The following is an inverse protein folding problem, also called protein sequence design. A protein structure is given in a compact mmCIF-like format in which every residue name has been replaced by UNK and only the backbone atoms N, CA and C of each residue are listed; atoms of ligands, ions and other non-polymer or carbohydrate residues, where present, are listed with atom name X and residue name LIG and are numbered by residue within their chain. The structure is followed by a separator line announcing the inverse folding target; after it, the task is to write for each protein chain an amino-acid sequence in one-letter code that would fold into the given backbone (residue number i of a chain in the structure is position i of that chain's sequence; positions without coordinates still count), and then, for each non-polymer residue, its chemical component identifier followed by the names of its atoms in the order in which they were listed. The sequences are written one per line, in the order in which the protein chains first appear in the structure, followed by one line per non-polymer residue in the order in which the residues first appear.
data_IF_213147585292
#
_entry.id   IF_213147585292
#
_cell.length_a   1.000
_cell.length_b   1.000
_cell.length_c   1.000
_cell.angle_alpha   90.00
_cell.angle_beta   90.00
_cell.angle_gamma   90.00
#
_symmetry.space_group_name_H-M   'P 1'
#
loop_
_entity.id
_entity.type
_entity.pdbx_description
1 polymer ?
#
# COMPACT_ATOMS: atom_id res chain seq x y z
N UNK A 1 -12.54 -6.49 -9.66
CA UNK A 1 -11.49 -5.76 -9.41
C UNK A 1 -11.40 -4.84 -11.11
N UNK A 2 -11.09 -3.58 -11.44
CA UNK A 2 -11.40 -3.31 -12.81
C UNK A 2 -9.69 -3.34 -13.46
N UNK A 3 -9.91 -2.70 -14.20
CA UNK A 3 -8.07 -2.44 -14.78
C UNK A 3 -7.42 -1.42 -14.10
N UNK A 4 -8.66 -0.41 -13.75
CA UNK A 4 -7.54 0.94 -13.09
C UNK A 4 -7.26 0.10 -11.38
N UNK A 5 -7.79 -0.06 -10.84
CA UNK A 5 -7.59 -0.88 -9.35
C UNK A 5 -6.45 -1.69 -10.00
N UNK A 6 -6.50 -2.28 -10.34
CA UNK A 6 -5.57 -3.21 -10.67
C UNK A 6 -4.03 -2.87 -11.13
N UNK A 7 -3.99 -1.90 -11.95
CA UNK A 7 -2.84 -1.34 -12.49
C UNK A 7 -2.31 -0.36 -10.65
N UNK A 8 -3.24 0.19 -10.22
CA UNK A 8 -2.85 0.90 -8.83
C UNK A 8 -2.30 -0.18 -7.97
N UNK A 9 -2.94 -1.18 -7.68
CA UNK A 9 -2.48 -2.60 -7.03
C UNK A 9 -0.59 -2.71 -7.11
N UNK A 10 -0.42 -3.00 -8.41
CA UNK A 10 0.20 -3.05 -8.56
C UNK A 10 1.61 -2.24 -8.04
N UNK A 11 1.33 -1.02 -8.36
CA UNK A 11 2.49 0.19 -7.90
C UNK A 11 2.15 0.68 -6.63
N UNK A 12 1.37 0.39 -6.01
CA UNK A 12 0.91 0.33 -4.30
C UNK A 12 2.23 -1.25 -3.82
N UNK A 13 2.32 -2.27 -4.40
CA UNK A 13 3.01 -3.53 -4.33
C UNK A 13 4.36 -2.77 -4.56
N UNK A 14 4.81 -2.29 -5.80
CA UNK A 14 5.96 -1.70 -6.12
C UNK A 14 6.59 -0.60 -4.80
N UNK A 15 5.28 0.17 -4.17
CA UNK A 15 6.14 0.84 -3.35
C UNK A 15 6.68 0.46 -1.58
N UNK A 16 5.70 -0.66 -1.75
CA UNK A 16 6.05 -1.77 -0.57
C UNK A 16 7.32 -2.81 -0.71
N UNK A 17 7.59 -3.37 -1.70
CA UNK A 17 8.61 -4.12 -1.74
C UNK A 17 9.54 -2.89 -1.95
N UNK A 18 9.38 -1.99 -2.58
CA UNK A 18 10.72 -0.92 -2.51
C UNK A 18 11.45 -0.61 -0.48
N UNK A 19 10.23 -0.49 -0.25
CA UNK A 19 10.59 -0.38 1.11
C UNK A 19 10.78 -1.48 2.21
N UNK A 20 10.24 -2.55 1.63
CA UNK A 20 10.35 -3.87 2.88
C UNK A 20 10.98 -4.86 2.31
N UNK A 21 11.70 -4.80 1.11
CA UNK A 21 12.77 -5.96 -0.18
C UNK A 21 12.38 -7.11 -0.17
N UNK A 22 10.69 -6.95 0.16
CA UNK A 22 9.80 -8.02 -0.55
C UNK A 22 9.89 -8.19 -1.75
N UNK A 23 9.62 -9.10 -2.11
CA UNK A 23 9.62 -9.91 -3.51
C UNK A 23 7.50 -9.04 -4.02
N UNK A 24 7.45 -8.79 -5.56
CA UNK A 24 5.85 -8.22 -5.36
C UNK A 24 5.14 -9.21 -5.44
N UNK A 25 5.31 -10.51 -6.03
CA UNK A 25 4.69 -11.75 -6.27
C UNK A 25 4.37 -12.26 -5.00
N UNK A 26 5.61 -12.46 -4.05
CA UNK A 26 5.16 -12.76 -2.67
C UNK A 26 4.14 -11.76 -1.90
N UNK A 27 4.23 -10.20 -1.91
CA UNK A 27 3.41 -9.62 -1.19
C UNK A 27 2.22 -10.01 -2.07
N UNK A 28 2.04 -9.91 -2.77
CA UNK A 28 0.47 -10.23 -3.21
C UNK A 28 -0.18 -11.46 -3.00
N UNK A 29 0.86 -12.26 -2.33
CA UNK A 29 0.03 -13.90 -1.96
C UNK A 29 -0.30 -13.34 -0.61
N UNK A 30 1.14 -12.68 0.17
CA UNK A 30 0.50 -11.89 1.26
C UNK A 30 -0.79 -11.32 1.43
N UNK A 31 -0.77 -10.33 0.43
CA UNK A 31 -2.25 -9.57 0.73
C UNK A 31 -3.80 -10.53 0.33
N UNK A 32 -3.44 -11.49 0.14
CA UNK A 32 -4.45 -12.30 -0.26
C UNK A 32 -5.15 -13.18 1.34
N UNK A 33 -3.86 -13.14 1.92
CA UNK A 33 -4.17 -13.61 3.33
C UNK A 33 -4.38 -12.71 4.45
N UNK A 34 -3.82 -11.70 4.10
CA UNK A 34 -4.74 -10.69 5.13
C UNK A 34 -2.94 -9.25 5.33
N UNK A 35 -3.61 -8.37 6.39
CA UNK A 35 -2.59 -7.31 6.20
C UNK A 35 -1.44 -7.76 6.48
N UNK A 36 -0.42 -6.91 5.81
CA UNK A 36 1.10 -7.01 6.08
C UNK A 36 1.20 -6.12 7.52
N UNK A 37 1.86 -6.87 8.75
CA UNK A 37 2.17 -6.19 9.95
C UNK A 37 3.85 -5.63 9.27
N UNK A 38 4.01 -4.35 9.38
CA UNK A 38 5.06 -3.79 9.20
C UNK A 38 6.09 -2.64 10.97
N UNK A 39 6.87 -2.82 10.21
CA UNK A 39 7.47 -1.57 11.76
C UNK A 39 7.45 -0.03 11.71
N UNK A 40 7.25 0.53 12.79
CA UNK A 40 6.85 1.94 12.36
C UNK A 40 8.08 2.78 11.47
N UNK A 41 9.19 2.20 11.48
CA UNK A 41 9.60 3.01 10.40
C UNK A 41 9.00 2.63 8.66
N UNK A 42 8.81 1.23 8.52
CA UNK A 42 8.37 1.18 7.22
C UNK A 42 7.58 1.16 6.82
N UNK A 43 6.06 1.39 7.92
CA UNK A 43 4.80 2.02 7.89
C UNK A 43 5.11 3.12 7.30
N UNK A 44 5.39 4.27 7.90
CA UNK A 44 6.12 5.68 7.17
C UNK A 44 6.13 5.83 5.90
N UNK A 45 7.42 5.43 5.72
CA UNK A 45 8.53 5.38 4.33
C UNK A 45 6.95 4.67 3.59
N UNK A 46 5.75 3.38 3.77
CA UNK A 46 5.63 2.89 2.56
C UNK A 46 4.64 3.88 2.24
N UNK A 47 3.95 4.50 3.21
CA UNK A 47 3.00 5.76 3.29
C UNK A 47 3.39 7.10 2.75
N UNK A 48 4.45 7.83 2.77
CA UNK A 48 5.05 8.74 2.42
C UNK A 48 5.17 8.50 0.28
N UNK A 49 5.75 7.29 0.42
CA UNK A 49 6.21 6.69 -0.79
C UNK A 49 4.78 6.54 -2.00
N UNK A 50 4.02 6.09 -1.16
CA UNK A 50 2.64 5.85 -1.70
C UNK A 50 1.99 7.18 -2.09
N UNK A 51 1.78 8.37 -1.53
CA UNK A 51 1.64 9.52 -1.65
C UNK A 51 2.11 10.15 -2.36
N UNK A 52 3.33 9.55 -2.91
CA UNK A 52 4.41 10.84 -3.46
C UNK A 52 4.25 9.85 -4.92
N UNK A 53 3.77 9.04 -5.17
CA UNK A 53 3.24 8.04 -5.92
C UNK A 53 2.38 8.69 -6.82
N UNK A 54 0.83 8.94 -5.99
CA UNK A 54 -0.09 9.01 -6.41
C UNK A 54 -0.62 10.89 -6.14
N UNK A 55 0.22 11.54 -6.21
CA UNK A 55 0.20 12.94 -5.81
C UNK A 55 -1.14 13.23 -4.50
N UNK A 56 -1.06 12.52 -3.49
CA UNK A 56 -2.25 12.40 -2.53
C UNK A 56 -2.27 12.34 -0.95
N UNK A 57 -2.88 12.55 -0.37
CA UNK A 57 -2.79 12.19 1.11
C UNK A 57 -3.57 11.20 1.70
N UNK A 58 -2.77 10.25 2.33
CA UNK A 58 -3.63 9.17 3.18
C UNK A 58 -3.87 9.17 4.41
N UNK A 59 -5.13 9.57 4.85
CA UNK A 59 -5.64 9.49 6.41
C UNK A 59 -5.33 8.09 6.84
N UNK A 60 -4.17 8.19 7.51
CA UNK A 60 -3.70 6.42 8.01
C UNK A 60 -3.80 6.70 9.60
N UNK A 61 -4.14 5.76 9.88
CA UNK A 61 -4.24 5.27 11.39
C UNK A 61 -2.82 5.01 12.06
N UNK A 62 -2.08 6.43 12.48
CA UNK A 62 -1.01 6.17 13.32
C UNK A 62 -0.71 5.56 14.46
N UNK A 63 -1.09 4.83 15.19
CA UNK A 63 -1.37 4.42 16.26
C UNK A 63 -1.25 2.76 15.92
N UNK A 64 -0.23 1.82 16.35
CA UNK A 64 -0.35 0.89 16.60
C UNK A 64 -1.52 -0.07 16.63
N UNK A 65 -1.28 -1.77 16.20
CA UNK A 65 -0.39 -1.97 14.96
C UNK A 65 -0.26 -1.10 13.51
N UNK A 66 1.27 -1.27 12.80
CA UNK A 66 0.97 -1.16 12.01
C UNK A 66 1.03 -1.68 11.04
N UNK A 67 -0.31 -1.63 10.50
CA UNK A 67 -0.74 -2.98 9.26
C UNK A 67 -1.26 -2.19 7.82
N UNK A 68 -0.65 -2.60 6.93
CA UNK A 68 -0.63 -2.17 5.53
C UNK A 68 -1.91 -3.31 5.01
N UNK A 69 -3.24 -2.33 4.43
CA UNK A 69 -3.68 -2.56 4.03
C UNK A 69 -4.13 -2.45 2.37
N UNK A 70 -3.35 -3.32 1.71
CA UNK A 70 -3.01 -3.18 0.29
C UNK A 70 -4.37 -2.46 -0.70
N UNK A 71 -5.70 -2.84 -0.11
CA UNK A 71 -7.36 -2.93 -1.02
C UNK A 71 -7.71 -1.69 -0.64
N UNK A 72 -7.29 -1.62 1.05
CA UNK A 72 -7.85 -0.27 1.56
C UNK A 72 -6.84 0.91 0.98
N UNK A 73 -5.91 1.06 0.76
CA UNK A 73 -4.86 2.00 0.06
C UNK A 73 -4.93 2.44 -1.50
N UNK A 74 -5.44 1.06 -2.04
CA UNK A 74 -6.34 0.75 -3.23
C UNK A 74 -7.67 2.12 -3.74
N UNK A 75 -8.47 1.58 -2.68
CA UNK A 75 -9.71 2.22 -2.86
C UNK A 75 -9.51 3.56 -2.04
N UNK A 76 -8.40 4.14 -1.36
CA UNK A 76 -8.63 5.27 -0.54
C UNK A 76 -7.89 5.94 -2.09
N UNK A 77 -6.94 5.48 -2.88
CA UNK A 77 -6.32 6.15 -4.34
C UNK A 77 -7.24 6.32 -5.23
N UNK A 78 -8.58 4.74 -5.51
CA UNK A 78 -9.04 4.93 -6.74
C UNK A 78 -10.06 5.95 -6.73
N UNK A 79 -10.38 6.51 -5.73
CA UNK A 79 -11.51 7.94 -5.05
C UNK A 79 -10.96 8.89 -4.87
N UNK A 80 -9.75 8.81 -4.89
CA UNK A 80 -9.09 10.46 -4.77
C UNK A 80 -9.10 10.83 -6.54
N UNK A 81 -8.89 9.68 -7.11
CA UNK A 81 -8.48 9.97 -8.77
C UNK A 81 -9.72 9.77 -9.36
N UNK A 82 -10.47 10.07 -9.17
CA UNK A 82 -12.18 10.47 -9.96
C UNK A 82 -12.17 11.72 -10.05
#
# INVERSE_FOLDING_TARGET
MDNKERNTLYQVIYAISGVTGEDGDELVETFKQGPLEVDKRDFFEIVQRVESLFDCTLDMNLEGPYLIHADEIVTKITKLNV
#
